data_IF_859623351909
#
_entry.id   IF_859623351909
#
_cell.length_a   1.000
_cell.length_b   1.000
_cell.length_c   1.000
_cell.angle_alpha   90.00
_cell.angle_beta   90.00
_cell.angle_gamma   90.00
#
_symmetry.space_group_name_H-M   'P 1'
#
loop_
_entity.id
_entity.type
_entity.pdbx_description
1 polymer ?
#
# COMPACT_ATOMS: atom_id res chain seq x y z
N UNK A 1 21.74 -2.95 -6.01
CA UNK A 1 21.51 -2.14 -4.52
C UNK A 1 19.88 -1.29 -5.31
N UNK A 2 19.28 -1.70 -6.07
CA UNK A 2 18.38 -0.76 -6.66
C UNK A 2 16.42 -1.58 -6.64
N UNK A 3 16.49 -2.68 -6.32
CA UNK A 3 15.11 -3.34 -5.95
C UNK A 3 14.59 -3.05 -5.28
N UNK A 4 14.96 -2.85 -3.88
CA UNK A 4 14.84 -2.09 -2.94
C UNK A 4 13.93 -1.04 -2.75
N UNK A 5 14.88 0.14 -3.70
CA UNK A 5 14.41 1.86 -3.66
C UNK A 5 12.42 1.48 -4.92
N UNK A 6 12.94 0.85 -5.50
CA UNK A 6 12.00 0.63 -6.32
C UNK A 6 10.47 0.23 -6.11
N UNK A 7 10.84 -1.30 -5.04
CA UNK A 7 9.45 -1.43 -4.58
C UNK A 7 8.96 -0.36 -3.06
N UNK A 8 9.91 0.20 -2.52
CA UNK A 8 9.81 1.42 -1.48
C UNK A 8 9.03 2.62 -2.63
N UNK A 9 9.42 3.01 -3.53
CA UNK A 9 8.37 3.83 -3.78
C UNK A 9 6.90 3.64 -4.84
N UNK A 10 7.11 2.29 -5.04
CA UNK A 10 5.77 1.77 -5.63
C UNK A 10 4.78 1.68 -4.62
N UNK A 11 5.23 1.52 -3.40
CA UNK A 11 4.43 1.01 -2.06
C UNK A 11 3.70 2.58 -1.20
N UNK A 12 5.19 4.07 -1.62
CA UNK A 12 4.40 4.82 -1.47
C UNK A 12 3.37 5.31 -2.58
N UNK A 13 3.75 5.64 -3.64
CA UNK A 13 2.95 5.57 -4.71
C UNK A 13 1.21 5.04 -4.57
N UNK A 14 1.12 3.88 -4.40
CA UNK A 14 -0.28 3.56 -3.79
C UNK A 14 -1.24 3.96 -2.76
N UNK A 15 0.15 4.02 -1.82
CA UNK A 15 -0.28 4.58 -0.19
C UNK A 15 -1.01 6.44 -0.67
N UNK A 16 -0.49 6.80 -1.51
CA UNK A 16 -0.72 8.11 -1.89
C UNK A 16 -1.88 8.41 -2.07
N UNK A 17 -2.68 6.68 -3.35
CA UNK A 17 -3.48 7.41 -3.97
C UNK A 17 -4.58 7.08 -3.34
N UNK A 18 -4.60 6.23 -2.22
CA UNK A 18 -5.50 6.18 -0.92
C UNK A 18 -5.99 6.84 0.01
N UNK A 19 -4.80 8.34 0.08
CA UNK A 19 -4.52 9.69 0.56
C UNK A 19 -5.46 10.78 -0.07
N UNK A 20 -5.41 10.40 -1.68
CA UNK A 20 -6.16 11.74 -1.87
C UNK A 20 -7.62 11.55 -2.63
N UNK A 21 -8.35 10.39 -1.89
CA UNK A 21 -9.23 10.33 -2.22
C UNK A 21 -10.39 11.09 -0.59
N UNK A 22 -11.54 10.80 -1.06
CA UNK A 22 -12.42 11.37 0.19
C UNK A 22 -12.56 10.59 1.05
N UNK A 23 -12.01 9.25 0.90
CA UNK A 23 -11.98 7.98 1.90
C UNK A 23 -10.31 8.00 2.92
N UNK A 24 -9.57 9.21 2.35
CA UNK A 24 -8.48 9.23 3.35
C UNK A 24 -8.59 9.82 4.31
N UNK A 25 -9.95 10.52 4.79
CA UNK A 25 -10.38 11.01 6.38
C UNK A 25 -11.03 9.66 6.73
N UNK A 26 -10.98 8.51 6.32
CA UNK A 26 -11.45 7.25 6.88
C UNK A 26 -10.95 6.57 7.90
N UNK A 27 -10.93 6.83 9.54
CA UNK A 27 -10.01 6.01 10.10
C UNK A 27 -9.82 4.54 10.00
N UNK A 28 -10.59 3.90 9.19
CA UNK A 28 -10.00 2.70 8.89
C UNK A 28 -8.70 2.51 7.78
N UNK A 29 -8.79 3.56 6.76
CA UNK A 29 -7.81 3.83 5.70
C UNK A 29 -6.27 4.23 6.58
N UNK A 30 -6.51 5.18 7.89
CA UNK A 30 -5.16 5.58 8.27
C UNK A 30 -4.85 4.38 9.44
N UNK A 31 -5.81 3.63 10.06
CA UNK A 31 -5.78 2.41 10.78
C UNK A 31 -4.44 1.18 9.45
N UNK A 32 -4.91 1.24 8.27
CA UNK A 32 -4.38 0.39 7.22
C UNK A 32 -2.89 0.93 6.90
N UNK A 33 -2.57 2.31 7.28
CA UNK A 33 -1.54 2.34 7.21
C UNK A 33 -0.33 2.09 8.16
N UNK A 34 -1.23 2.83 8.92
CA UNK A 34 -0.20 2.56 10.14
C UNK A 34 -0.04 1.15 10.25
N UNK A 35 -0.35 0.55 9.92
CA UNK A 35 0.01 -0.96 10.15
C UNK A 35 0.89 -1.66 9.32
N UNK A 36 0.70 -1.15 8.15
CA UNK A 36 1.64 -1.43 6.78
C UNK A 36 2.78 -1.06 7.14
N UNK A 37 2.96 0.45 7.49
CA UNK A 37 4.45 1.12 8.37
C UNK A 37 4.44 -0.10 8.81
N UNK A 38 4.00 -0.16 10.28
CA UNK A 38 4.78 -0.95 11.23
C UNK A 38 5.34 -2.25 11.26
N UNK A 39 4.53 -2.86 9.77
CA UNK A 39 5.06 -4.08 9.26
C UNK A 39 6.48 -3.68 8.54
N UNK A 40 6.43 -2.90 7.78
CA UNK A 40 8.08 -2.58 6.74
C UNK A 40 9.02 -2.39 7.87
N UNK A 41 8.83 -1.87 8.94
CA UNK A 41 10.07 -1.50 10.28
C UNK A 41 10.07 -2.67 10.96
N UNK A 42 9.14 -2.94 11.33
CA UNK A 42 9.27 -4.31 12.41
C UNK A 42 8.67 -5.71 12.42
N UNK A 43 7.75 -5.63 11.10
CA UNK A 43 7.65 -7.11 10.74
C UNK A 43 8.95 -8.21 10.35
N UNK A 44 8.69 -9.79 10.59
CA UNK A 44 9.44 -10.59 10.49
C UNK A 44 10.25 -10.42 9.11
N UNK A 45 11.47 -11.12 9.06
CA UNK A 45 12.11 -10.97 7.67
C UNK A 45 12.96 -9.69 7.15
N UNK A 46 13.61 -10.02 6.35
CA UNK A 46 14.67 -8.65 5.49
C UNK A 46 13.19 -7.65 5.12
N UNK A 47 13.63 -6.21 5.10
CA UNK A 47 13.54 -4.94 4.41
C UNK A 47 12.69 -5.39 3.01
N UNK A 48 13.51 -6.13 2.03
CA UNK A 48 13.26 -6.52 0.73
C UNK A 48 12.08 -7.38 0.82
N UNK A 49 12.28 -8.56 1.60
CA UNK A 49 10.69 -9.78 1.55
C UNK A 49 9.84 -8.95 1.96
N UNK A 50 9.80 -7.98 3.14
CA UNK A 50 8.17 -7.16 3.85
C UNK A 50 7.98 -5.87 3.01
N UNK A 51 8.91 -5.47 1.99
CA UNK A 51 8.01 -4.63 1.27
C UNK A 51 7.65 -5.53 0.10
N UNK A 52 7.87 -6.84 -0.89
CA UNK A 52 7.34 -7.79 -1.90
C UNK A 52 6.03 -8.38 -0.79
N UNK A 53 6.17 -8.52 0.08
CA UNK A 53 4.60 -8.85 0.46
C UNK A 53 3.55 -7.87 0.52
N UNK A 54 4.27 -6.73 1.29
CA UNK A 54 3.44 -5.24 1.30
C UNK A 54 2.65 -4.72 -0.24
N UNK A 55 3.92 -5.05 -1.29
CA UNK A 55 3.15 -4.87 -2.63
C UNK A 55 2.84 -5.39 -3.56
N UNK A 56 2.64 -7.08 -3.20
CA UNK A 56 1.69 -8.45 -3.91
C UNK A 56 0.29 -7.60 -2.90
N UNK A 57 0.46 -7.80 -2.37
CA UNK A 57 -1.46 -7.16 -1.42
C UNK A 57 -1.63 -5.56 -1.72
N UNK A 58 -1.11 -4.81 -2.17
CA UNK A 58 -1.15 -3.41 -2.19
C UNK A 58 -1.59 -3.67 -3.78
N UNK A 59 -1.28 -4.15 -4.58
CA UNK A 59 -1.64 -4.23 -5.95
C UNK A 59 -3.29 -5.07 -6.14
N UNK A 60 -3.20 -6.47 -5.25
CA UNK A 60 -4.30 -7.21 -5.19
C UNK A 60 -5.49 -6.06 -4.56
N UNK A 61 -5.07 -4.63 -3.67
CA UNK A 61 -6.16 -3.94 -3.03
C UNK A 61 -6.55 -2.97 -4.38
N UNK A 62 -5.55 -2.67 -4.87
CA UNK A 62 -5.45 -1.27 -5.97
C UNK A 62 -6.27 -1.51 -7.25
N UNK A 63 -6.31 -2.95 -7.63
CA UNK A 63 -7.05 -4.01 -8.61
C UNK A 63 -8.52 -3.69 -8.53
N UNK A 64 -8.53 -4.16 -7.45
CA UNK A 64 -9.98 -4.55 -6.90
C UNK A 64 -10.63 -3.12 -6.56
N UNK A 65 -9.81 -1.69 -6.27
CA UNK A 65 -10.39 -0.19 -6.09
C UNK A 65 -11.05 0.22 -7.48
N UNK A 66 -9.63 0.38 -8.12
CA UNK A 66 -9.83 0.75 -9.33
C UNK A 66 -10.63 0.00 -10.29
N UNK A 67 -11.03 -1.54 -9.94
CA UNK A 67 -12.25 -2.16 -10.66
C UNK A 67 -13.80 -1.63 -10.35
N UNK A 68 -13.77 -1.78 -8.60
CA UNK A 68 -14.71 -0.82 -7.81
C UNK A 68 -15.21 0.65 -8.64
N UNK A 69 -13.98 1.39 -8.72
CA UNK A 69 -14.77 2.93 -9.26
C UNK A 69 -14.46 2.62 -10.79
N UNK A 70 -14.44 1.67 -11.54
CA UNK A 70 -14.59 1.82 -12.86
C UNK A 70 -16.07 1.37 -13.18
N UNK A 71 -16.64 0.68 -11.85
CA UNK A 71 -18.20 0.27 -12.32
C UNK A 71 -19.02 1.39 -11.55
N UNK A 72 -18.43 2.32 -11.30
CA UNK A 72 -19.42 3.23 -10.68
C UNK A 72 -19.54 4.38 -11.56
N UNK A 73 -18.73 4.19 -12.87
CA UNK A 73 -18.88 5.68 -13.66
C UNK A 73 -19.70 4.85 -14.94
#
# INVERSE_FOLDING_TARGET
>A
MKMSDDHERQIQEILARFSDGPESTDAKVQQVKDTLEAFLESGPGTREERQLIVLDKLLLIDASFNDFRSKRN
#
